data_IF_413520164955
#
_entry.id   IF_413520164955
#
_cell.length_a   1.000
_cell.length_b   1.000
_cell.length_c   1.000
_cell.angle_alpha   90.00
_cell.angle_beta   90.00
_cell.angle_gamma   90.00
#
_symmetry.space_group_name_H-M   'P 1'
#
loop_
_entity.id
_entity.type
_entity.pdbx_description
1 polymer ?
#
# COMPACT_ATOMS: atom_id res chain seq x y z
N UNK A 1 15.10 -29.85 21.16
CA UNK A 1 15.30 -28.42 22.17
C UNK A 1 14.81 -27.50 20.63
N UNK A 2 13.70 -26.88 20.71
CA UNK A 2 13.33 -25.95 19.37
C UNK A 2 14.28 -24.64 19.55
N UNK A 3 14.88 -24.46 18.88
CA UNK A 3 15.36 -23.20 18.83
C UNK A 3 14.10 -21.86 18.30
N UNK A 4 13.96 -21.26 19.55
CA UNK A 4 13.28 -19.60 18.58
C UNK A 4 13.99 -19.09 17.61
N UNK A 5 12.99 -18.38 16.65
CA UNK A 5 13.27 -18.37 15.48
C UNK A 5 14.01 -16.66 15.72
N UNK A 6 13.49 -16.22 17.39
CA UNK A 6 14.07 -14.96 17.27
C UNK A 6 15.55 -14.74 18.24
N UNK A 7 16.04 -15.72 18.40
CA UNK A 7 17.33 -16.04 18.66
C UNK A 7 18.60 -15.80 17.22
N UNK A 8 17.53 -15.94 16.27
CA UNK A 8 18.39 -16.01 14.76
C UNK A 8 18.47 -14.50 14.43
N UNK A 9 17.81 -13.12 14.98
CA UNK A 9 17.65 -12.05 14.87
C UNK A 9 18.86 -11.59 15.55
N UNK A 10 19.24 -9.86 15.31
CA UNK A 10 20.30 -8.98 15.99
C UNK A 10 19.47 -8.65 16.80
N UNK A 11 20.24 -8.07 18.59
CA UNK A 11 19.83 -7.73 19.12
C UNK A 11 18.53 -6.43 18.80
N UNK A 12 18.84 -5.45 18.10
CA UNK A 12 18.18 -4.47 17.58
C UNK A 12 17.08 -5.06 17.19
N UNK A 13 16.62 -5.78 16.33
CA UNK A 13 15.30 -6.32 15.71
C UNK A 13 14.56 -6.97 16.65
N UNK A 14 15.24 -7.57 17.32
CA UNK A 14 14.61 -8.96 18.60
C UNK A 14 13.64 -7.85 19.13
N UNK A 15 13.81 -6.66 19.49
CA UNK A 15 12.85 -5.65 20.41
C UNK A 15 12.31 -4.63 19.72
N UNK A 16 11.87 -5.13 18.09
CA UNK A 16 11.13 -4.07 17.24
C UNK A 16 9.35 -5.02 17.84
N UNK A 17 8.53 -4.19 17.45
CA UNK A 17 7.25 -4.60 17.48
C UNK A 17 6.91 -4.52 16.59
N UNK A 18 6.00 -5.09 15.67
CA UNK A 18 5.55 -5.75 13.84
C UNK A 18 4.84 -4.24 13.87
N UNK A 19 4.41 -4.33 13.01
CA UNK A 19 4.04 -3.02 12.09
C UNK A 19 2.42 -3.64 12.40
N UNK A 20 1.74 -2.66 12.89
CA UNK A 20 -0.07 -2.80 13.19
C UNK A 20 -0.52 -2.16 11.85
N UNK A 21 -0.81 -2.61 10.36
CA UNK A 21 -2.01 -1.60 9.87
C UNK A 21 -3.24 -1.42 10.25
N UNK A 22 -3.40 -0.33 9.62
CA UNK A 22 -4.77 0.12 9.68
C UNK A 22 -5.84 -0.86 9.60
N UNK A 23 -7.45 -0.44 10.42
CA UNK A 23 -8.14 -1.45 10.46
C UNK A 23 -8.58 -1.49 9.42
N UNK A 24 -9.34 -2.47 8.30
CA UNK A 24 -10.22 -2.39 6.94
C UNK A 24 -11.48 -1.46 7.43
N UNK A 25 -12.40 -1.07 6.87
CA UNK A 25 -13.64 -0.01 7.09
C UNK A 25 -14.33 -1.41 7.08
N UNK A 26 -14.66 -2.51 6.35
CA UNK A 26 -15.55 -3.32 6.60
C UNK A 26 -15.68 -4.36 7.93
N UNK A 27 -13.96 -4.69 7.88
CA UNK A 27 -13.86 -5.26 9.41
C UNK A 27 -14.63 -4.25 10.70
N UNK A 28 -14.27 -2.84 10.70
CA UNK A 28 -15.09 -2.28 11.88
C UNK A 28 -16.58 -2.00 11.65
N UNK A 29 -16.81 -2.31 10.76
CA UNK A 29 -18.83 -2.28 10.62
C UNK A 29 -18.83 -3.78 10.93
N UNK A 30 -18.31 -4.88 10.23
CA UNK A 30 -18.82 -6.22 10.89
C UNK A 30 -18.71 -6.10 12.58
N UNK A 31 -17.30 -5.69 13.24
CA UNK A 31 -17.05 -5.85 14.73
C UNK A 31 -18.11 -4.71 15.06
N UNK A 32 -18.72 -3.98 14.95
CA UNK A 32 -19.34 -2.97 15.25
C UNK A 32 -20.63 -3.15 14.91
N UNK A 33 -20.69 -3.51 14.04
CA UNK A 33 -22.83 -3.57 13.42
C UNK A 33 -23.37 -2.40 13.31
N UNK A 34 -21.92 -1.53 12.76
CA UNK A 34 -22.54 -0.20 12.03
C UNK A 34 -22.55 -0.33 10.45
N UNK A 35 -22.61 0.85 9.74
CA UNK A 35 -22.80 0.98 8.19
C UNK A 35 -22.32 2.55 8.31
N UNK A 36 -21.97 3.16 7.16
CA UNK A 36 -21.90 4.36 6.66
C UNK A 36 -20.45 4.89 7.78
N UNK A 37 -19.50 4.14 8.07
CA UNK A 37 -18.57 4.92 8.97
C UNK A 37 -17.85 6.10 7.97
N UNK A 38 -17.26 6.71 8.84
CA UNK A 38 -16.14 7.66 7.82
C UNK A 38 -14.98 7.44 8.82
N UNK A 39 -13.65 6.87 7.55
CA UNK A 39 -12.70 6.61 7.93
C UNK A 39 -11.71 7.69 7.86
N UNK A 40 -11.22 8.31 8.77
CA UNK A 40 -10.49 9.32 9.31
C UNK A 40 -8.46 9.01 9.39
N UNK A 41 -8.30 7.42 9.40
CA UNK A 41 -7.03 6.91 9.37
C UNK A 41 -6.76 6.60 8.26
N UNK A 42 -4.98 6.18 7.97
CA UNK A 42 -4.66 6.21 7.13
C UNK A 42 -4.29 7.37 5.97
N UNK A 43 -3.14 7.18 5.16
CA UNK A 43 -3.11 8.12 4.14
C UNK A 43 -3.24 7.62 2.70
N UNK A 44 -5.27 7.75 3.14
CA UNK A 44 -6.00 7.41 1.54
C UNK A 44 -7.03 9.13 1.48
N UNK A 45 -6.75 8.79 0.22
CA UNK A 45 -7.68 10.15 -0.54
C UNK A 45 -9.30 9.42 -0.36
N UNK A 46 -10.09 9.71 -0.14
CA UNK A 46 -11.38 9.04 -0.18
C UNK A 46 -12.05 9.70 -1.33
N UNK A 47 -11.10 11.06 -2.32
CA UNK A 47 -11.74 11.61 -3.59
C UNK A 47 -11.82 10.73 -4.57
N UNK A 48 -10.79 9.54 -4.41
CA UNK A 48 -10.48 8.63 -5.45
C UNK A 48 -9.08 9.47 -6.25
N UNK A 49 -8.63 8.58 -7.14
CA UNK A 49 -7.41 8.94 -8.02
C UNK A 49 -8.44 10.10 -8.96
N UNK A 50 -7.21 10.58 -9.77
CA UNK A 50 -7.38 11.33 -10.79
C UNK A 50 -8.26 10.25 -12.07
N UNK A 51 -8.91 10.93 -12.92
CA UNK A 51 -9.78 10.68 -13.83
C UNK A 51 -8.70 10.01 -15.48
N UNK A 52 -7.67 10.87 -15.48
CA UNK A 52 -7.18 10.39 -15.99
C UNK A 52 -5.60 9.18 -15.94
N UNK A 53 -5.41 9.31 -14.39
CA UNK A 53 -5.00 8.45 -14.09
C UNK A 53 -5.30 7.18 -13.73
N UNK A 54 -6.86 6.93 -13.93
CA UNK A 54 -7.71 5.87 -13.63
C UNK A 54 -7.98 5.05 -14.89
N UNK A 55 -7.98 6.21 -16.01
CA UNK A 55 -7.92 5.60 -17.51
C UNK A 55 -6.43 5.18 -17.85
N UNK A 56 -5.06 5.77 -17.57
CA UNK A 56 -4.11 5.23 -17.72
C UNK A 56 -4.09 3.42 -17.14
N UNK A 57 -4.48 3.46 -16.30
CA UNK A 57 -4.34 2.22 -15.17
C UNK A 57 -5.25 1.45 -16.12
N UNK A 58 -6.28 2.00 -15.97
CA UNK A 58 -6.83 0.74 -17.47
C UNK A 58 -6.20 0.35 -18.37
N UNK A 59 -5.90 1.49 -19.19
CA UNK A 59 -5.09 0.69 -20.31
C UNK A 59 -3.74 0.00 -20.48
N UNK A 60 -3.36 0.29 -19.19
CA UNK A 60 -2.16 -0.81 -18.77
C UNK A 60 -2.31 -1.85 -18.46
N UNK A 61 -3.71 -2.31 -18.00
CA UNK A 61 -4.10 -3.71 -17.94
C UNK A 61 -3.74 -4.55 -19.11
N UNK A 62 -4.06 -3.92 -20.37
CA UNK A 62 -3.65 -4.59 -21.53
C UNK A 62 -2.28 -5.12 -21.63
N UNK A 63 -1.44 -4.63 -20.93
CA UNK A 63 0.04 -5.38 -20.60
C UNK A 63 0.69 -5.80 -19.98
N UNK A 64 -0.22 -5.96 -19.15
CA UNK A 64 -0.08 -6.64 -17.60
C UNK A 64 1.09 -7.54 -17.21
N UNK A 65 1.41 -8.84 -18.10
CA UNK A 65 2.04 -9.77 -17.92
C UNK A 65 3.70 -9.22 -18.36
N UNK A 66 4.09 -7.97 -18.54
CA UNK A 66 5.15 -7.71 -18.94
C UNK A 66 6.07 -6.87 -17.74
N UNK A 67 7.03 -7.22 -17.46
CA UNK A 67 7.00 -6.53 -16.17
C UNK A 67 7.38 -4.63 -16.28
N UNK A 68 7.45 -3.67 -15.51
CA UNK A 68 8.04 -2.38 -15.68
C UNK A 68 9.08 -2.21 -15.79
N UNK A 69 9.62 -1.26 -16.49
CA UNK A 69 11.04 -0.80 -16.59
C UNK A 69 11.76 -0.46 -15.27
N UNK A 70 12.58 -1.42 -14.71
CA UNK A 70 13.21 -1.34 -13.37
C UNK A 70 13.97 0.04 -13.32
N UNK A 71 14.34 0.88 -14.58
CA UNK A 71 14.94 2.18 -14.18
C UNK A 71 13.74 3.75 -14.00
N UNK A 72 12.72 3.23 -14.34
CA UNK A 72 11.92 4.32 -14.34
C UNK A 72 12.23 5.31 -14.98
N UNK A 73 12.64 4.86 -16.20
CA UNK A 73 13.05 5.62 -17.56
C UNK A 73 11.44 7.10 -17.36
N UNK A 74 10.32 6.41 -17.61
CA UNK A 74 9.69 6.88 -17.88
C UNK A 74 8.99 8.23 -17.09
N UNK A 75 8.96 7.43 -15.57
CA UNK A 75 8.00 8.18 -14.65
C UNK A 75 9.04 9.53 -14.47
N UNK A 76 10.69 9.13 -14.62
CA UNK A 76 12.07 10.03 -13.65
C UNK A 76 11.38 11.60 -14.51
N UNK A 77 11.68 10.99 -15.99
CA UNK A 77 11.16 12.06 -17.04
C UNK A 77 9.95 12.52 -16.56
N UNK A 78 8.84 12.31 -16.74
CA UNK A 78 7.75 13.00 -15.69
C UNK A 78 7.75 13.51 -14.46
N UNK A 79 8.15 13.17 -13.91
CA UNK A 79 8.29 14.07 -12.17
C UNK A 79 9.20 14.72 -12.61
N UNK A 80 10.59 15.16 -13.53
CA UNK A 80 11.62 16.11 -13.70
C UNK A 80 11.10 17.54 -14.28
N UNK A 81 9.51 16.70 -15.76
CA UNK A 81 9.45 17.86 -15.73
C UNK A 81 8.18 18.82 -15.16
N UNK A 82 7.37 17.69 -13.82
CA UNK A 82 6.90 18.66 -13.07
C UNK A 82 7.19 19.36 -12.11
N UNK A 83 8.33 19.09 -11.61
CA UNK A 83 9.32 19.48 -10.43
C UNK A 83 10.11 20.43 -10.67
#
# INVERSE_FOLDING_TARGET
MTSDVLDLVTAGVRGLSPYQPGKPLEELEREYGIRDAIKLASNENPLGPSPKALAAARAALDDIQRYPDGNGFALKQALARHH
#
